data_IF_816255219044
#
_entry.id   IF_816255219044
#
_cell.length_a   1.000
_cell.length_b   1.000
_cell.length_c   1.000
_cell.angle_alpha   90.00
_cell.angle_beta   90.00
_cell.angle_gamma   90.00
#
_symmetry.space_group_name_H-M   'P 1'
#
loop_
_entity.id
_entity.type
_entity.pdbx_description
1 polymer ?
#
# COMPACT_ATOMS: atom_id res chain seq x y z
N UNK A 1 14.90 -16.28 27.63
CA UNK A 1 14.07 -15.70 26.03
C UNK A 1 14.51 -14.10 26.38
N UNK A 2 14.84 -13.25 25.35
CA UNK A 2 15.93 -12.21 26.16
C UNK A 2 14.19 -10.92 25.83
N UNK A 3 14.91 -9.74 26.45
CA UNK A 3 13.76 -8.94 26.36
C UNK A 3 13.37 -8.28 24.79
N UNK A 4 14.22 -8.13 24.74
CA UNK A 4 14.35 -7.45 22.97
C UNK A 4 13.49 -8.28 21.91
N UNK A 5 13.33 -9.92 22.27
CA UNK A 5 12.51 -10.44 20.92
C UNK A 5 10.98 -10.19 21.47
N UNK A 6 10.60 -10.03 22.65
CA UNK A 6 9.11 -9.51 22.64
C UNK A 6 8.80 -8.00 22.67
N UNK A 7 9.56 -7.47 22.39
CA UNK A 7 9.26 -6.08 21.52
C UNK A 7 9.51 -6.10 20.36
N UNK A 8 10.00 -6.67 19.55
CA UNK A 8 10.02 -6.98 18.03
C UNK A 8 8.43 -7.94 17.60
N UNK A 9 8.16 -9.03 18.32
CA UNK A 9 6.84 -9.74 17.96
C UNK A 9 5.60 -9.09 18.37
N UNK A 10 5.44 -8.05 19.52
CA UNK A 10 4.78 -6.80 20.05
C UNK A 10 4.62 -6.08 18.46
N UNK A 11 5.41 -5.46 18.04
CA UNK A 11 5.66 -4.35 17.09
C UNK A 11 4.91 -4.92 15.82
N UNK A 12 5.22 -6.07 15.71
CA UNK A 12 5.14 -7.18 14.35
C UNK A 12 3.65 -7.31 14.57
N UNK A 13 3.26 -7.97 15.42
CA UNK A 13 1.56 -8.08 15.77
C UNK A 13 1.06 -6.89 15.95
N UNK A 14 1.14 -6.27 16.12
CA UNK A 14 0.58 -4.77 16.05
C UNK A 14 0.42 -4.27 15.25
N UNK A 15 1.72 -3.77 14.45
CA UNK A 15 1.81 -3.79 12.79
C UNK A 15 0.10 -4.86 11.87
N UNK A 16 0.61 -6.26 12.18
CA UNK A 16 -0.62 -7.13 11.68
C UNK A 16 -1.54 -7.30 11.95
N UNK A 17 -2.35 -6.58 13.48
CA UNK A 17 -3.42 -6.25 13.36
C UNK A 17 -3.93 -4.96 12.70
N UNK A 18 -2.65 -3.81 12.98
CA UNK A 18 -3.61 -2.47 12.31
C UNK A 18 -3.43 -3.15 10.53
N UNK A 19 -2.97 -3.51 9.70
CA UNK A 19 -2.70 -4.10 8.15
C UNK A 19 -4.55 -4.45 8.65
N UNK A 20 -4.88 -5.73 9.10
CA UNK A 20 -6.00 -6.45 9.08
C UNK A 20 -7.16 -5.23 8.87
N UNK A 21 -7.33 -4.29 10.01
CA UNK A 21 -8.22 -2.95 10.51
C UNK A 21 -8.08 -2.38 9.03
N UNK A 22 -6.84 -1.58 8.72
CA UNK A 22 -6.43 -0.69 7.86
C UNK A 22 -6.81 -1.47 6.15
N UNK A 23 -6.58 -2.44 5.91
CA UNK A 23 -6.90 -3.02 4.52
C UNK A 23 -8.19 -3.04 4.15
N UNK A 24 -9.00 -3.32 5.08
CA UNK A 24 -11.12 -3.04 4.18
C UNK A 24 -11.23 -2.36 4.80
N UNK A 25 -10.90 -1.22 5.47
CA UNK A 25 -10.91 0.69 5.20
C UNK A 25 -10.60 0.98 4.04
N UNK A 26 -9.29 1.06 3.91
CA UNK A 26 -8.72 1.67 2.61
C UNK A 26 -9.62 0.87 1.33
N UNK A 27 -9.92 -0.75 1.59
CA UNK A 27 -10.72 -1.05 0.21
C UNK A 27 -12.04 -0.52 0.14
N UNK A 28 -12.71 -0.01 1.40
CA UNK A 28 -14.23 0.45 0.71
C UNK A 28 -14.01 1.62 0.73
N UNK A 29 -13.54 2.51 1.73
CA UNK A 29 -13.18 3.92 1.85
C UNK A 29 -12.35 4.56 1.09
N UNK A 30 -11.56 3.94 0.31
CA UNK A 30 -10.11 4.19 -0.58
C UNK A 30 -10.50 4.04 -2.15
N UNK A 31 -10.17 2.53 -2.38
CA UNK A 31 -9.95 1.99 -3.56
C UNK A 31 -11.93 1.86 -4.44
N UNK A 32 -12.52 1.38 -3.73
CA UNK A 32 -14.02 1.45 -3.95
C UNK A 32 -14.52 2.99 -4.60
N UNK A 33 -14.48 3.88 -3.93
CA UNK A 33 -14.96 5.30 -4.49
C UNK A 33 -13.98 5.92 -5.41
N UNK A 34 -12.54 5.81 -5.52
CA UNK A 34 -11.84 5.53 -6.48
C UNK A 34 -12.44 5.17 -7.69
N UNK A 35 -12.85 3.98 -7.68
CA UNK A 35 -12.69 2.65 -8.86
C UNK A 35 -13.91 3.60 -9.66
N UNK A 36 -14.96 3.76 -8.51
CA UNK A 36 -16.50 4.73 -9.17
C UNK A 36 -16.30 5.61 -9.77
N UNK A 37 -15.36 6.58 -9.13
CA UNK A 37 -15.07 7.96 -9.93
C UNK A 37 -14.65 7.63 -11.25
N UNK A 38 -13.23 6.73 -11.56
CA UNK A 38 -12.37 6.47 -12.40
C UNK A 38 -13.12 5.99 -13.74
N UNK A 39 -14.72 4.88 -13.16
CA UNK A 39 -14.86 4.51 -13.78
C UNK A 39 -16.13 5.16 -14.88
N UNK A 40 -17.06 6.27 -14.05
CA UNK A 40 -17.47 7.20 -14.81
C UNK A 40 -16.67 8.08 -15.56
N UNK A 41 -15.63 8.15 -15.62
CA UNK A 41 -15.05 8.94 -16.73
C UNK A 41 -14.32 7.67 -18.07
N UNK A 42 -14.37 6.45 -17.57
CA UNK A 42 -13.49 5.25 -18.54
C UNK A 42 -12.04 5.09 -17.98
N UNK A 43 -11.74 6.02 -17.08
CA UNK A 43 -10.30 5.79 -16.98
C UNK A 43 -9.93 5.07 -16.20
N UNK A 44 -10.49 3.57 -15.67
CA UNK A 44 -10.42 2.64 -14.87
C UNK A 44 -9.01 2.15 -14.97
N UNK A 45 -8.00 2.19 -15.79
CA UNK A 45 -7.09 1.25 -16.58
C UNK A 45 -6.43 0.35 -15.49
N UNK A 46 -6.53 0.90 -13.97
CA UNK A 46 -5.42 -0.08 -13.48
C UNK A 46 -6.22 -0.82 -12.69
N UNK A 47 -7.83 -0.74 -12.83
CA UNK A 47 -8.69 -2.19 -12.40
C UNK A 47 -8.66 -3.32 -13.21
N UNK A 48 -8.03 -2.66 -14.30
CA UNK A 48 -8.03 -3.65 -15.72
C UNK A 48 -6.64 -4.65 -15.38
N UNK A 49 -5.65 -4.23 -14.84
CA UNK A 49 -4.36 -4.35 -14.81
C UNK A 49 -4.64 -5.56 -13.54
N UNK A 50 -4.95 -5.21 -12.44
CA UNK A 50 -4.81 -5.54 -10.91
C UNK A 50 -5.76 -6.80 -10.47
N UNK A 51 -5.92 -7.16 -10.38
CA UNK A 51 -6.98 -7.67 -9.48
C UNK A 51 -7.09 -8.26 -8.19
N UNK A 52 -8.61 -8.33 -7.68
CA UNK A 52 -8.30 -8.34 -6.07
C UNK A 52 -7.91 -10.02 -5.84
N UNK A 53 -7.04 -9.72 -4.69
CA UNK A 53 -7.11 -8.88 -3.28
C UNK A 53 -6.16 -7.68 -3.46
N UNK A 54 -5.05 -7.46 -4.64
CA UNK A 54 -4.02 -6.73 -4.65
C UNK A 54 -4.30 -5.71 -5.19
N UNK A 55 -5.58 -5.14 -5.98
CA UNK A 55 -5.83 -3.88 -6.48
C UNK A 55 -5.83 -2.81 -4.77
N UNK A 56 -5.99 -3.32 -3.72
CA UNK A 56 -6.00 -1.89 -2.86
C UNK A 56 -4.63 -1.65 -2.60
N UNK A 57 -3.74 -2.49 -2.33
CA UNK A 57 -1.85 -2.17 -2.83
C UNK A 57 -1.53 -1.48 -3.95
N UNK A 58 -1.91 -1.65 -5.20
CA UNK A 58 -1.91 -0.77 -5.85
C UNK A 58 -2.34 0.42 -5.95
N UNK A 59 -3.58 0.77 -5.46
CA UNK A 59 -4.24 2.21 -5.60
C UNK A 59 -3.76 2.91 -4.18
N UNK A 60 -3.51 2.15 -3.42
CA UNK A 60 -2.19 2.80 -1.89
C UNK A 60 -1.36 3.49 -2.62
N UNK A 61 -0.57 2.43 -3.25
CA UNK A 61 0.81 2.73 -3.72
C UNK A 61 0.56 4.18 -5.18
N UNK A 62 -0.86 4.16 -5.67
CA UNK A 62 -0.91 5.22 -6.70
C UNK A 62 -1.30 6.57 -6.13
N UNK A 63 -1.97 6.50 -5.18
CA UNK A 63 -1.86 7.25 -4.48
C UNK A 63 -1.37 8.28 -3.59
N UNK A 64 -0.03 7.39 -3.25
CA UNK A 64 1.48 7.76 -2.75
C UNK A 64 2.09 8.34 -3.44
N UNK A 65 2.61 7.27 -3.98
CA UNK A 65 4.10 7.48 -4.68
C UNK A 65 3.98 8.00 -6.14
N UNK A 66 3.89 8.89 -6.57
CA UNK A 66 4.23 9.33 -8.00
C UNK A 66 4.71 8.37 -8.80
N UNK A 67 4.56 7.75 -9.81
CA UNK A 67 5.32 6.55 -10.69
C UNK A 67 5.71 7.19 -11.78
N UNK A 68 5.14 8.85 -11.95
CA UNK A 68 5.15 9.21 -13.35
C UNK A 68 7.12 9.81 -13.99
N UNK A 69 7.66 9.88 -12.54
CA UNK A 69 8.98 9.65 -13.01
C UNK A 69 9.97 8.69 -14.08
N UNK A 70 8.95 7.60 -13.81
CA UNK A 70 9.86 6.24 -14.16
C UNK A 70 9.09 6.29 -16.30
N UNK A 71 9.20 7.50 -16.67
CA UNK A 71 8.38 7.43 -18.00
C UNK A 71 9.08 6.80 -19.25
N UNK A 72 8.69 5.18 -19.29
CA UNK A 72 9.41 4.90 -20.75
C UNK A 72 8.08 4.99 -21.58
N UNK A 73 8.13 4.81 -22.87
CA UNK A 73 7.04 5.10 -23.70
C UNK A 73 6.49 3.88 -24.02
N UNK A 74 6.24 3.18 -23.45
CA UNK A 74 5.69 2.01 -23.69
C UNK A 74 4.38 1.23 -22.46
N UNK A 75 4.74 2.32 -21.16
CA UNK A 75 3.95 2.13 -20.34
C UNK A 75 2.90 3.41 -19.96
N UNK A 76 2.90 4.42 -21.30
CA UNK A 76 1.98 5.62 -20.55
C UNK A 76 0.51 5.63 -20.20
N UNK A 77 0.04 4.33 -20.25
CA UNK A 77 -1.37 3.90 -20.05
C UNK A 77 -1.65 3.95 -18.00
N UNK A 78 0.05 3.62 -17.90
CA UNK A 78 0.14 3.53 -16.41
C UNK A 78 0.20 4.78 -15.89
N UNK A 79 0.93 5.30 -16.15
CA UNK A 79 1.44 6.48 -15.96
C UNK A 79 0.29 7.48 -15.66
N UNK A 80 -0.55 7.62 -16.68
CA UNK A 80 -1.44 8.71 -16.79
C UNK A 80 -3.18 8.00 -15.56
N UNK A 81 -3.03 6.95 -15.18
CA UNK A 81 -3.70 6.29 -14.48
C UNK A 81 -3.51 6.86 -12.98
N UNK A 82 -2.20 6.38 -12.21
CA UNK A 82 -1.74 6.98 -11.83
C UNK A 82 -2.14 8.36 -11.11
N UNK A 83 -1.68 9.15 -11.36
CA UNK A 83 -2.11 10.65 -11.91
C UNK A 83 -3.53 11.52 -11.50
N UNK A 84 -4.03 9.92 -12.48
CA UNK A 84 -5.91 10.44 -12.43
C UNK A 84 -5.78 9.86 -10.68
N UNK A 85 -5.67 8.49 -10.35
CA UNK A 85 -6.03 8.01 -9.09
C UNK A 85 -5.58 9.39 -8.08
N UNK A 86 -4.66 9.94 -8.04
CA UNK A 86 -3.95 11.04 -6.71
C UNK A 86 -5.08 11.91 -6.91
N UNK A 87 -5.24 12.64 -8.57
CA UNK A 87 -6.02 13.60 -8.60
C UNK A 87 -7.51 13.09 -7.67
N UNK A 88 -7.77 12.43 -7.96
CA UNK A 88 -9.33 11.89 -7.46
C UNK A 88 -9.30 11.68 -6.02
N UNK A 89 -8.39 11.80 -5.69
CA UNK A 89 -7.88 11.55 -3.73
C UNK A 89 -7.97 12.39 -2.73
N UNK A 90 -8.79 12.17 -2.40
CA UNK A 90 -8.87 13.32 -1.09
C UNK A 90 -7.96 13.31 0.14
N UNK A 91 -7.42 14.00 0.80
CA UNK A 91 -6.48 14.33 1.94
C UNK A 91 -6.99 12.98 3.22
N UNK A 92 -7.91 12.40 3.12
CA UNK A 92 -8.36 11.79 4.41
C UNK A 92 -7.70 10.44 3.89
N UNK A 93 -8.32 10.44 2.13
CA UNK A 93 -8.05 8.86 1.50
C UNK A 93 -6.40 8.92 1.20
N UNK A 94 -5.85 9.79 1.01
CA UNK A 94 -3.80 9.92 1.34
C UNK A 94 -3.99 9.76 2.45
N UNK A 95 -4.21 10.03 4.01
CA UNK A 95 -3.70 9.16 5.07
C UNK A 95 -4.46 7.95 5.50
N UNK A 96 -5.46 7.56 4.74
CA UNK A 96 -5.97 5.75 4.85
C UNK A 96 -5.16 5.02 4.15
N UNK A 97 -4.12 5.68 3.29
CA UNK A 97 -3.57 5.06 2.45
C UNK A 97 -2.02 5.14 3.15
N UNK A 98 -1.65 6.04 3.67
CA UNK A 98 -0.50 5.89 4.13
C UNK A 98 -0.36 5.05 5.13
N UNK A 99 -1.88 5.22 6.27
CA UNK A 99 -2.17 4.41 7.24
C UNK A 99 -1.78 2.36 6.65
N UNK A 100 -2.12 2.33 5.55
CA UNK A 100 -2.02 1.21 5.25
C UNK A 100 -0.52 0.56 4.42
N UNK A 101 -0.24 1.65 4.19
CA UNK A 101 1.27 1.69 3.85
C UNK A 101 2.76 1.62 4.78
N UNK A 102 2.33 2.12 5.81
CA UNK A 102 3.20 2.21 6.82
C UNK A 102 2.91 1.01 7.72
N UNK A 103 1.64 0.29 7.71
CA UNK A 103 1.25 -1.00 8.33
C UNK A 103 2.01 -2.05 7.67
N UNK A 104 1.84 -2.14 6.04
CA UNK A 104 2.68 -3.30 5.37
C UNK A 104 4.00 -3.06 5.23
N UNK A 105 4.84 -1.89 5.08
CA UNK A 105 6.06 -1.47 4.46
C UNK A 105 6.48 -1.92 6.14
N UNK A 106 6.08 -1.07 7.14
CA UNK A 106 6.87 -1.52 8.40
C UNK A 106 6.98 -3.04 9.16
N UNK A 107 5.80 -4.09 8.83
CA UNK A 107 5.87 -5.06 8.99
C UNK A 107 7.02 -5.93 7.61
N UNK A 108 6.88 -4.97 6.07
CA UNK A 108 7.93 -6.03 5.34
C UNK A 108 9.41 -5.57 5.95
N UNK A 109 9.70 -4.49 6.86
CA UNK A 109 11.01 -4.11 7.17
C UNK A 109 11.38 -4.78 8.42
N UNK A 110 10.41 -4.59 9.26
CA UNK A 110 10.69 -6.00 10.75
C UNK A 110 11.17 -7.03 10.62
N UNK A 111 10.24 -7.81 9.09
CA UNK A 111 10.76 -9.46 9.24
C UNK A 111 11.90 -9.28 8.51
N UNK A 112 12.47 -8.31 7.39
CA UNK A 112 13.67 -8.63 7.03
C UNK A 112 14.48 -8.35 8.26
N UNK A 113 14.43 -7.29 8.79
CA UNK A 113 15.69 -7.37 10.14
C UNK A 113 15.67 -7.75 10.99
N UNK A 114 14.31 -9.04 11.81
CA UNK A 114 14.91 -9.78 11.85
C UNK A 114 15.83 -10.77 11.14
N UNK A 115 15.35 -11.26 10.07
CA UNK A 115 16.14 -12.36 9.29
C UNK A 115 17.34 -11.73 8.94
N UNK A 116 17.40 -10.54 8.88
CA UNK A 116 19.20 -9.96 8.80
C UNK A 116 20.18 -10.52 9.93
N UNK A 117 19.12 -10.01 11.19
CA UNK A 117 19.70 -10.11 12.46
C UNK A 117 19.89 -11.46 12.97
N UNK A 118 19.33 -12.66 12.23
CA UNK A 118 19.36 -14.36 12.80
C UNK A 118 20.53 -14.62 11.51
N UNK A 119 20.54 -13.96 10.53
CA UNK A 119 21.73 -14.62 9.47
C UNK A 119 23.14 -13.71 10.30
N UNK A 120 23.17 -12.60 10.95
CA UNK A 120 24.88 -11.66 11.36
C UNK A 120 24.84 -12.79 12.67
N UNK A 121 24.08 -13.68 13.14
CA UNK A 121 23.87 -14.54 14.75
C UNK A 121 24.27 -13.39 16.21
N UNK A 122 23.51 -12.00 16.22
CA UNK A 122 23.89 -10.90 16.93
C UNK A 122 22.63 -11.51 18.27
N UNK A 123 21.79 -12.58 17.48
CA UNK A 123 20.53 -13.31 18.83
C UNK A 123 21.19 -14.42 19.13
#
# INVERSE_FOLDING_TARGET
>A
MEPQIYWYELLFMGLLVSMMVAYPTVALFVTRPIQRKLRQTQQDYLSDWVKWPFQTIFYTLAVLVSFTRWRHENNRHLVDADELVRQAATPVQWWLSLWLAVSTCGMAILGLSMAALDYISVW
#
